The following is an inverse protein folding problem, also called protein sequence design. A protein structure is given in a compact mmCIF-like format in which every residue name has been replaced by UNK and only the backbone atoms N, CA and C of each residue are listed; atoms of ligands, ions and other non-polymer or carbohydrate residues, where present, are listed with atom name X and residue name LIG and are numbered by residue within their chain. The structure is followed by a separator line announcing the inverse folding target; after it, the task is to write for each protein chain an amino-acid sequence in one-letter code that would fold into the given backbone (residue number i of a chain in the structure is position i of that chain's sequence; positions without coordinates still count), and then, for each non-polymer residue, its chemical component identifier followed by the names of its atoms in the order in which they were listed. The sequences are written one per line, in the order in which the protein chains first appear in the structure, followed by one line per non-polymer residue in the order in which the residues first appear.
data_IF_454812893011
#
_entry.id   IF_454812893011
#
_cell.length_a   1.000
_cell.length_b   1.000
_cell.length_c   1.000
_cell.angle_alpha   90.00
_cell.angle_beta   90.00
_cell.angle_gamma   90.00
#
_symmetry.space_group_name_H-M   'P 1'
#
loop_
_entity.id
_entity.type
_entity.pdbx_description
1 polymer ?
#
# COMPACT_ATOMS: atom_id res chain seq x y z
N UNK A 1 -24.48 31.77 9.24
CA UNK A 1 -22.79 31.64 9.80
C UNK A 1 -22.89 30.38 10.89
N UNK A 2 -23.32 30.52 11.60
CA UNK A 2 -24.45 29.50 12.87
C UNK A 2 -24.20 28.55 12.40
N UNK A 3 -24.92 28.24 11.78
CA UNK A 3 -25.97 26.61 11.35
C UNK A 3 -24.27 25.65 10.47
N UNK A 4 -23.81 26.32 9.52
CA UNK A 4 -22.47 25.43 9.08
C UNK A 4 -21.42 25.62 9.87
N UNK A 5 -20.72 25.92 10.95
CA UNK A 5 -20.40 25.95 12.00
C UNK A 5 -20.76 25.24 12.68
N UNK A 6 -22.02 24.31 13.18
CA UNK A 6 -22.29 23.75 13.81
C UNK A 6 -22.67 22.54 13.21
N UNK A 7 -22.66 22.40 12.10
CA UNK A 7 -23.10 20.92 10.87
C UNK A 7 -21.48 20.45 10.66
N UNK A 8 -20.61 20.96 10.60
CA UNK A 8 -19.07 21.10 10.43
C UNK A 8 -18.49 20.80 11.69
N UNK A 9 -18.56 20.93 12.77
CA UNK A 9 -18.61 20.58 14.03
C UNK A 9 -19.39 18.89 14.40
N UNK A 10 -20.27 19.21 13.63
CA UNK A 10 -20.92 17.41 13.80
C UNK A 10 -20.40 16.96 12.84
N UNK A 11 -20.08 16.97 11.80
CA UNK A 11 -18.98 16.08 10.88
C UNK A 11 -17.69 15.82 11.16
N UNK A 12 -17.38 16.55 11.97
CA UNK A 12 -15.50 16.21 12.49
C UNK A 12 -15.86 15.16 13.49
N UNK A 13 -16.90 15.30 14.63
CA UNK A 13 -17.41 14.41 15.26
C UNK A 13 -17.86 12.85 14.74
N UNK A 14 -18.52 13.13 14.12
CA UNK A 14 -19.49 11.98 13.45
C UNK A 14 -17.53 11.06 12.39
N UNK A 15 -16.74 11.81 11.78
CA UNK A 15 -15.45 11.12 11.20
C UNK A 15 -14.43 10.83 12.11
N UNK A 16 -14.63 11.82 13.49
CA UNK A 16 -13.72 10.72 14.48
C UNK A 16 -14.10 9.62 14.82
N UNK A 17 -15.24 9.31 15.32
CA UNK A 17 -16.16 8.28 15.47
C UNK A 17 -16.10 7.17 14.47
N UNK A 18 -16.26 7.46 12.96
CA UNK A 18 -15.82 6.67 11.75
C UNK A 18 -14.70 6.19 11.95
N UNK A 19 -13.93 6.94 12.27
CA UNK A 19 -11.92 6.67 12.01
C UNK A 19 -11.73 5.76 13.11
N UNK A 20 -12.06 5.74 14.66
CA UNK A 20 -11.62 5.34 14.80
C UNK A 20 -12.74 3.60 15.20
N UNK A 21 -13.81 3.77 14.66
CA UNK A 21 -14.40 2.64 13.96
C UNK A 21 -13.70 1.82 13.17
N UNK A 22 -13.20 2.19 12.24
CA UNK A 22 -12.27 1.95 11.41
C UNK A 22 -10.86 0.84 11.92
N UNK A 23 -10.28 2.21 12.37
CA UNK A 23 -9.01 1.92 13.38
C UNK A 23 -9.29 0.54 13.79
N UNK A 24 -10.48 0.45 14.70
CA UNK A 24 -10.41 -0.85 15.37
C UNK A 24 -10.73 -2.01 14.96
N UNK A 25 -11.59 -2.00 13.33
CA UNK A 25 -11.48 -3.08 12.83
C UNK A 25 -10.41 -3.63 12.13
N UNK A 26 -9.46 -2.37 11.36
CA UNK A 26 -7.88 -2.59 10.89
C UNK A 26 -7.62 -3.29 12.48
N UNK A 27 -7.30 -3.07 13.03
CA UNK A 27 -6.35 -3.33 13.73
C UNK A 27 -6.70 -4.95 14.50
N UNK A 28 -8.13 -5.39 14.38
CA UNK A 28 -8.54 -6.41 14.70
C UNK A 28 -8.03 -7.70 13.60
N UNK A 29 -8.47 -7.65 11.87
CA UNK A 29 -8.20 -8.13 11.15
C UNK A 29 -6.24 -7.87 10.75
N UNK A 30 -5.92 -6.87 10.82
CA UNK A 30 -4.38 -6.96 10.36
C UNK A 30 -3.78 -7.18 11.80
N UNK A 31 -3.81 -6.82 12.65
CA UNK A 31 -3.63 -7.26 13.77
C UNK A 31 -3.10 -8.85 14.30
N UNK A 32 -4.38 -9.47 13.78
CA UNK A 32 -4.33 -11.05 14.03
C UNK A 32 -3.49 -11.86 12.86
N UNK A 33 -3.75 -11.11 11.65
CA UNK A 33 -2.51 -12.06 10.46
C UNK A 33 -1.69 -11.88 11.08
N UNK A 34 -0.85 -10.53 11.29
CA UNK A 34 0.43 -10.43 11.50
C UNK A 34 0.78 -10.98 12.80
N UNK A 35 0.11 -11.35 14.06
CA UNK A 35 0.58 -11.48 15.07
C UNK A 35 0.47 -13.79 14.77
N UNK A 36 -0.46 -14.41 13.68
CA UNK A 36 -0.33 -15.28 13.46
C UNK A 36 1.05 -15.61 12.36
N UNK A 37 1.03 -14.93 11.63
CA UNK A 37 2.44 -14.77 11.12
C UNK A 37 3.84 -14.80 12.11
N UNK A 38 4.12 -13.39 12.85
CA UNK A 38 5.67 -13.76 13.45
C UNK A 38 5.29 -14.66 14.28
N UNK A 39 4.03 -15.49 14.75
CA UNK A 39 4.29 -16.53 15.66
C UNK A 39 4.54 -18.13 14.81
N UNK A 40 4.45 -18.02 13.84
CA UNK A 40 4.35 -19.21 13.26
C UNK A 40 5.96 -19.26 12.84
N UNK A 41 6.15 -17.95 12.55
CA UNK A 41 7.66 -17.52 12.46
C UNK A 41 9.33 -17.85 13.86
N UNK A 42 8.08 -17.87 14.65
CA UNK A 42 8.88 -18.26 16.04
C UNK A 42 9.62 -16.54 16.88
N UNK A 43 9.04 -15.68 16.24
CA UNK A 43 9.29 -14.16 16.15
C UNK A 43 8.84 -13.67 17.97
N UNK A 44 9.74 -12.62 18.35
CA UNK A 44 8.44 -12.15 19.40
C UNK A 44 7.82 -11.38 19.25
N UNK A 45 6.66 -11.25 20.19
CA UNK A 45 5.35 -10.96 20.07
C UNK A 45 5.50 -9.34 19.84
N UNK A 46 6.71 -8.35 20.71
CA UNK A 46 6.88 -7.03 20.26
C UNK A 46 7.45 -6.71 19.29
N UNK A 47 8.48 -7.39 18.27
CA UNK A 47 7.98 -7.25 17.19
C UNK A 47 7.15 -6.98 15.90
N UNK A 48 5.86 -7.77 16.32
CA UNK A 48 5.10 -7.83 15.64
C UNK A 48 3.76 -6.92 15.69
N UNK A 49 4.03 -6.48 16.78
CA UNK A 49 3.33 -4.79 17.59
C UNK A 49 4.02 -4.03 16.50
N UNK A 50 5.19 -3.91 16.92
CA UNK A 50 5.69 -2.84 16.27
C UNK A 50 5.09 -2.55 14.96
N UNK A 51 5.67 -3.86 13.81
CA UNK A 51 4.73 -3.58 12.86
C UNK A 51 3.50 -3.69 12.18
N UNK A 52 2.74 -3.80 13.16
CA UNK A 52 1.55 -3.41 13.32
C UNK A 52 1.17 -1.68 13.31
N UNK A 53 1.58 -1.09 13.93
CA UNK A 53 1.66 0.16 14.21
C UNK A 53 2.34 0.98 13.15
N UNK A 54 3.30 0.29 12.43
CA UNK A 54 4.23 0.75 11.59
C UNK A 54 3.09 0.59 10.15
N UNK A 55 2.23 -0.28 9.72
CA UNK A 55 0.84 -0.50 8.90
C UNK A 55 0.17 0.13 9.10
N UNK A 56 -0.46 0.74 10.20
CA UNK A 56 -1.79 1.39 10.52
C UNK A 56 -1.89 2.87 9.38
N UNK A 57 -1.00 3.51 9.11
CA UNK A 57 -1.15 4.36 8.31
C UNK A 57 -1.33 4.44 6.99
N UNK A 58 -0.76 3.24 6.28
CA UNK A 58 -1.06 2.64 4.65
C UNK A 58 -2.53 2.16 5.20
N UNK A 59 -2.66 1.76 5.88
CA UNK A 59 -4.13 0.65 6.24
C UNK A 59 -5.10 2.00 6.10
N UNK A 60 -5.26 2.88 7.15
CA UNK A 60 -5.99 3.86 7.88
C UNK A 60 -6.21 4.76 6.74
N UNK A 61 -4.83 4.78 5.14
CA UNK A 61 -5.08 5.84 4.25
C UNK A 61 -5.97 4.79 2.72
N UNK A 62 -5.86 4.09 2.96
CA UNK A 62 -6.59 2.86 2.17
C UNK A 62 -8.05 3.28 2.15
N UNK A 63 -8.53 3.25 3.54
CA UNK A 63 -9.53 3.03 4.72
C UNK A 63 -10.58 4.55 4.18
N UNK A 64 -9.88 5.35 3.77
CA UNK A 64 -9.93 6.60 3.98
C UNK A 64 -11.52 7.17 3.19
N UNK A 65 -11.82 6.59 2.24
CA UNK A 65 -13.09 6.47 1.29
C UNK A 65 -14.49 6.27 2.14
N UNK A 66 -13.80 5.03 2.78
CA UNK A 66 -15.27 4.21 3.87
C UNK A 66 -15.45 5.21 4.89
N UNK A 67 -14.51 5.52 5.53
CA UNK A 67 -14.35 6.32 7.02
C UNK A 67 -15.31 7.55 6.51
N UNK A 68 -15.07 8.30 5.54
CA UNK A 68 -15.64 9.56 4.85
C UNK A 68 -17.17 9.27 4.40
N UNK A 69 -17.51 7.84 4.04
CA UNK A 69 -18.59 7.65 3.68
C UNK A 69 -19.33 7.29 5.22
N UNK A 70 -18.79 6.76 6.02
CA UNK A 70 -20.00 6.50 7.32
C UNK A 70 -19.68 7.52 8.28
N UNK A 71 -18.92 8.45 8.00
CA UNK A 71 -19.01 9.58 8.68
C UNK A 71 -20.08 10.63 8.03
N UNK A 72 -20.61 10.95 6.72
CA UNK A 72 -21.61 11.78 6.20
C UNK A 72 -22.60 10.88 6.77
N UNK A 73 -22.81 9.23 6.84
CA UNK A 73 -23.90 8.66 6.93
C UNK A 73 -24.46 8.64 8.36
N UNK A 74 -23.47 9.19 9.44
CA UNK A 74 -23.62 8.91 10.99
C UNK A 74 -24.14 10.95 10.75
N UNK A 75 -23.67 11.51 10.45
CA UNK A 75 -23.93 13.16 10.31
C UNK A 75 -25.84 13.26 10.13
N UNK A 76 -25.78 12.68 8.67
CA UNK A 76 -27.24 12.86 8.66
C UNK A 76 -28.51 12.20 9.14
N UNK A 77 -27.91 11.19 9.28
CA UNK A 77 -28.85 10.15 10.12
C UNK A 77 -28.85 10.87 11.78
N UNK A 78 -28.23 11.44 12.11
CA UNK A 78 -28.06 12.20 13.72
C UNK A 78 -28.95 13.26 13.36
N UNK A 79 -28.80 14.36 12.22
CA UNK A 79 -29.61 15.84 11.85
C UNK A 79 -30.86 15.04 11.47
N UNK A 80 -30.85 14.17 10.66
CA UNK A 80 -32.55 13.48 10.39
C UNK A 80 -33.34 12.77 11.51
N UNK A 81 -33.12 12.72 12.26
CA UNK A 81 -33.38 11.82 13.76
C UNK A 81 -33.61 13.00 14.96
N UNK A 82 -32.89 13.46 14.47
CA UNK A 82 -33.26 15.24 16.17
C UNK A 82 -33.59 15.64 15.01
N UNK A 83 -34.81 15.97 13.76
CA UNK A 83 -35.53 16.64 13.24
C UNK A 83 -34.41 18.21 12.86
N UNK A 84 -33.87 18.49 12.85
CA UNK A 84 -33.03 19.35 12.53
C UNK A 84 -32.77 19.61 10.76
N UNK A 85 -33.01 18.61 10.28
CA UNK A 85 -33.31 19.28 8.89
C UNK A 85 -34.01 19.62 7.98
N UNK A 86 -35.35 19.36 8.37
CA UNK A 86 -37.14 19.72 8.36
C UNK A 86 -37.26 21.25 8.75
N UNK A 87 -36.47 21.28 10.61
CA UNK A 87 -36.20 22.71 11.09
C UNK A 87 -35.52 23.71 9.87
N UNK A 88 -34.22 23.50 9.50
CA UNK A 88 -33.20 24.08 8.41
C UNK A 88 -33.94 24.30 7.52
N UNK A 89 -34.67 23.52 6.65
CA UNK A 89 -35.77 23.59 5.44
C UNK A 89 -36.76 24.73 5.70
N UNK A 90 -37.48 24.91 6.68
CA UNK A 90 -38.37 25.34 7.32
C UNK A 90 -37.85 26.90 7.33
N UNK A 91 -36.38 27.30 7.87
CA UNK A 91 -36.09 28.58 7.74
C UNK A 91 -35.16 29.12 6.72
N UNK A 92 -35.90 28.41 5.64
CA UNK A 92 -35.47 28.91 4.25
C UNK A 92 -34.11 28.61 3.43
N UNK A 93 -33.60 27.62 4.58
CA UNK A 93 -32.31 27.03 4.20
C UNK A 93 -32.36 26.37 3.22
N UNK A 94 -31.77 26.48 2.01
CA UNK A 94 -31.15 25.19 0.69
C UNK A 94 -30.42 23.79 1.37
N UNK A 95 -31.25 22.59 0.64
CA UNK A 95 -30.64 21.65 0.86
C UNK A 95 -28.82 21.44 0.72
N UNK A 96 -28.30 22.18 -0.62
CA UNK A 96 -26.81 22.45 -1.35
C UNK A 96 -26.27 23.23 -0.10
N UNK A 97 -27.09 24.32 0.80
CA UNK A 97 -26.14 24.93 1.94
C UNK A 97 -26.10 23.66 3.22
N UNK A 98 -26.72 22.92 3.25
CA UNK A 98 -26.80 22.34 4.54
C UNK A 98 -25.51 21.16 4.44
N UNK A 99 -25.32 20.82 2.64
CA UNK A 99 -24.13 19.61 1.91
C UNK A 99 -22.83 20.27 2.13
N UNK A 100 -22.63 21.62 1.93
CA UNK A 100 -21.35 22.75 1.95
C UNK A 100 -20.64 22.62 2.70
N UNK A 101 -21.10 22.47 3.94
CA UNK A 101 -19.74 22.26 4.95
C UNK A 101 -19.38 21.48 5.07
N UNK A 102 -20.22 19.98 5.06
CA UNK A 102 -18.92 18.47 5.34
C UNK A 102 -18.28 18.58 3.88
N UNK A 103 -18.71 18.97 2.23
CA UNK A 103 -18.08 18.92 1.61
C UNK A 103 -16.89 19.45 1.40
N UNK A 104 -16.77 20.66 2.06
CA UNK A 104 -15.53 21.47 1.98
C UNK A 104 -15.04 20.89 2.96
N UNK A 105 -15.04 20.04 4.14
CA UNK A 105 -14.51 19.71 5.05
C UNK A 105 -13.63 18.18 4.44
N UNK A 106 -14.46 17.26 3.58
CA UNK A 106 -13.98 16.66 2.79
C UNK A 106 -12.78 16.61 2.19
N UNK A 107 -13.04 17.54 1.16
CA UNK A 107 -12.11 18.06 0.68
C UNK A 107 -10.81 18.96 1.13
N UNK A 108 -10.86 19.50 2.05
CA UNK A 108 -9.82 19.72 3.32
C UNK A 108 -9.04 18.74 3.44
N UNK A 109 -9.55 17.95 4.08
CA UNK A 109 -9.02 16.81 4.41
C UNK A 109 -8.36 15.71 3.64
N UNK A 110 -8.73 15.07 2.28
CA UNK A 110 -8.93 14.62 1.35
C UNK A 110 -7.14 15.49 0.96
N UNK A 111 -6.98 16.77 0.50
CA UNK A 111 -5.66 17.19 0.44
C UNK A 111 -4.84 17.10 1.63
N UNK A 112 -5.16 17.55 2.61
CA UNK A 112 -4.24 17.33 3.77
C UNK A 112 -3.86 15.60 4.14
N UNK A 113 -4.74 14.73 3.49
CA UNK A 113 -4.16 13.49 3.47
C UNK A 113 -3.13 12.93 2.47
N UNK A 114 -3.41 13.63 1.52
CA UNK A 114 -2.75 13.39 0.25
C UNK A 114 -1.18 13.90 0.17
N UNK A 115 -1.30 15.24 1.11
CA UNK A 115 0.10 15.92 1.40
C UNK A 115 0.74 15.13 2.55
N UNK A 116 0.43 15.15 3.01
CA UNK A 116 0.98 14.40 4.66
C UNK A 116 0.94 13.19 4.60
N UNK A 117 -0.49 12.41 4.58
CA UNK A 117 -0.70 11.14 4.59
C UNK A 117 0.69 10.15 3.77
N UNK A 118 0.89 10.58 2.21
CA UNK A 118 2.25 10.07 1.05
C UNK A 118 2.99 9.82 1.75
N UNK A 119 3.77 11.26 2.15
CA UNK A 119 5.10 10.76 2.65
C UNK A 119 4.89 10.04 4.00
N UNK A 120 4.11 10.06 5.39
CA UNK A 120 4.24 9.17 6.61
C UNK A 120 4.14 7.75 6.09
N UNK A 121 3.39 7.27 4.89
CA UNK A 121 3.03 5.62 4.65
C UNK A 121 4.41 5.62 3.77
N UNK A 122 5.40 6.23 2.73
CA UNK A 122 6.18 6.21 2.43
C UNK A 122 7.15 5.31 3.37
N UNK A 123 7.24 6.53 4.76
CA UNK A 123 8.31 6.31 6.04
C UNK A 123 8.28 5.02 6.40
N UNK A 124 6.70 5.12 6.80
CA UNK A 124 6.40 4.21 7.84
C UNK A 124 6.45 2.40 7.11
N UNK A 125 6.05 2.39 5.53
CA UNK A 125 6.80 1.38 4.77
C UNK A 125 7.54 0.86 5.10
N UNK A 126 8.53 1.59 3.99
CA UNK A 126 10.42 1.48 4.54
C UNK A 126 11.16 0.98 5.89
N UNK A 127 10.19 1.51 6.62
CA UNK A 127 10.88 1.20 8.36
C UNK A 127 10.21 -0.27 8.52
N UNK A 128 8.82 -1.06 8.17
CA UNK A 128 8.20 -2.28 8.27
C UNK A 128 9.22 -2.81 7.41
N UNK A 129 9.30 -3.02 6.13
CA UNK A 129 10.14 -3.63 5.16
C UNK A 129 11.74 -4.00 5.79
N UNK A 130 12.45 -2.72 6.47
CA UNK A 130 13.52 -2.73 7.10
C UNK A 130 13.52 -3.84 8.45
N UNK A 131 12.62 -4.10 9.20
CA UNK A 131 11.98 -4.92 10.28
C UNK A 131 11.93 -6.46 9.65
N UNK A 132 11.56 -6.62 8.44
CA UNK A 132 11.13 -7.63 8.09
C UNK A 132 12.12 -8.82 7.23
N UNK A 133 12.90 -7.66 6.39
CA UNK A 133 14.30 -7.82 6.03
C UNK A 133 15.53 -8.37 7.12
N UNK A 134 15.52 -7.65 7.83
CA UNK A 134 16.29 -8.46 9.27
C UNK A 134 16.32 -9.91 9.21
N UNK A 135 14.93 -10.21 9.45
CA UNK A 135 14.51 -11.08 9.55
C UNK A 135 14.64 -12.36 8.66
N UNK A 136 15.07 -12.15 7.32
CA UNK A 136 14.91 -12.88 6.31
C UNK A 136 13.40 -13.37 6.06
N UNK A 137 12.37 -12.55 6.64
CA UNK A 137 10.95 -12.55 6.54
C UNK A 137 10.33 -12.06 5.49
N UNK A 138 11.12 -11.50 4.71
CA UNK A 138 10.21 -10.76 3.61
C UNK A 138 9.42 -12.42 2.69
N UNK A 139 8.76 -12.14 3.05
CA UNK A 139 7.76 -13.22 2.24
C UNK A 139 8.13 -13.42 1.35
N UNK A 140 7.75 -14.57 -0.12
CA UNK A 140 7.87 -14.33 -1.54
C UNK A 140 6.53 -13.45 -1.97
N UNK A 141 5.52 -13.37 -1.15
CA UNK A 141 4.46 -12.76 -1.27
C UNK A 141 3.85 -11.40 -0.86
N UNK A 142 4.86 -10.73 -0.12
CA UNK A 142 4.65 -9.51 -0.04
C UNK A 142 4.55 -8.19 -0.76
N UNK A 143 5.25 -8.62 -2.21
CA UNK A 143 5.05 -7.79 -3.40
C UNK A 143 5.04 -8.63 -4.51
N UNK A 144 3.49 -8.94 -4.56
CA UNK A 144 2.92 -9.03 -5.71
C UNK A 144 2.62 -7.54 -6.27
N UNK A 145 3.58 -6.98 -6.98
CA UNK A 145 3.37 -5.77 -8.05
C UNK A 145 1.97 -6.46 -9.14
N UNK A 146 0.58 -7.17 -8.90
CA UNK A 146 -0.18 -7.03 -10.01
C UNK A 146 0.65 -8.21 -10.85
N UNK A 147 -0.44 -9.40 -10.60
CA UNK A 147 -0.32 -10.53 -11.84
C UNK A 147 0.59 -10.57 -13.60
N UNK A 148 1.57 -9.43 -13.21
CA UNK A 148 2.06 -9.09 -14.55
C UNK A 148 3.70 -9.29 -13.88
N UNK A 149 4.38 -10.53 -14.42
CA UNK A 149 6.08 -10.53 -14.86
C UNK A 149 6.33 -9.04 -14.56
N UNK A 150 7.78 -8.68 -13.98
CA UNK A 150 8.49 -7.22 -14.25
C UNK A 150 9.41 -7.35 -15.23
N UNK A 151 9.36 -6.75 -16.41
CA UNK A 151 10.36 -6.94 -17.70
C UNK A 151 10.82 -5.50 -17.51
N UNK A 152 12.91 -6.07 -17.83
CA UNK A 152 13.72 -5.01 -17.51
C UNK A 152 14.34 -5.76 -18.90
N UNK A 153 14.66 -4.61 -19.79
CA UNK A 153 15.47 -4.48 -20.31
C UNK A 153 16.83 -3.98 -20.52
N UNK A 154 17.98 -4.59 -20.79
CA UNK A 154 19.15 -3.90 -20.51
C UNK A 154 20.11 -4.10 -22.10
N UNK A 155 20.15 -2.76 -22.79
CA UNK A 155 20.64 -2.74 -23.91
C UNK A 155 22.07 -2.29 -23.98
N UNK A 156 23.34 -3.53 -23.74
CA UNK A 156 24.77 -2.96 -24.45
C UNK A 156 25.28 -2.81 -25.44
N UNK A 157 25.98 -2.13 -25.86
CA UNK A 157 27.01 -1.92 -27.37
C UNK A 157 27.05 -3.31 -27.96
N UNK A 158 26.84 -4.50 -27.31
CA UNK A 158 27.28 -5.87 -27.77
C UNK A 158 26.27 -6.92 -27.79
N UNK A 159 25.29 -6.76 -26.53
CA UNK A 159 24.55 -8.02 -25.85
C UNK A 159 23.00 -7.07 -25.20
N UNK A 160 22.12 -7.25 -25.82
CA UNK A 160 20.47 -7.45 -25.86
C UNK A 160 20.17 -8.07 -24.42
N UNK A 161 19.85 -7.64 -23.22
CA UNK A 161 19.62 -8.72 -22.65
C UNK A 161 18.18 -8.31 -21.90
N UNK A 162 17.38 -8.98 -21.62
CA UNK A 162 15.67 -9.05 -21.24
C UNK A 162 15.86 -9.86 -19.89
N UNK A 163 15.22 -9.42 -19.14
CA UNK A 163 15.18 -9.71 -17.59
C UNK A 163 13.64 -9.86 -17.23
N UNK A 164 13.28 -10.73 -17.31
CA UNK A 164 12.26 -11.08 -16.11
C UNK A 164 12.45 -11.57 -14.81
N UNK A 165 11.98 -11.09 -13.81
CA UNK A 165 11.61 -11.21 -12.30
C UNK A 165 9.83 -11.11 -11.89
N UNK A 166 9.85 -12.13 -11.57
CA UNK A 166 8.48 -12.11 -10.82
C UNK A 166 7.64 -11.46 -9.48
N UNK A 167 9.37 -11.08 -8.80
CA UNK A 167 8.86 -10.32 -7.83
C UNK A 167 10.00 -9.47 -7.13
N UNK A 168 10.26 -8.65 -6.89
CA UNK A 168 10.66 -7.51 -6.31
C UNK A 168 10.88 -6.45 -4.97
N UNK A 169 11.79 -6.09 -4.53
CA UNK A 169 11.79 -5.39 -3.07
C UNK A 169 11.24 -4.04 -3.34
N UNK A 170 10.89 -3.29 -2.55
CA UNK A 170 10.10 -1.97 -2.01
C UNK A 170 11.27 -1.12 -3.11
N UNK A 171 12.66 -1.02 -2.82
CA UNK A 171 13.73 -0.55 -2.92
C UNK A 171 14.07 -0.87 -4.97
N UNK A 172 13.84 -1.69 -5.68
CA UNK A 172 13.63 -2.00 -6.59
C UNK A 172 15.68 -2.96 -6.57
N UNK A 173 16.15 -2.89 -5.40
CA UNK A 173 17.40 -3.66 -5.00
C UNK A 173 17.36 -4.75 -5.22
N UNK A 174 16.86 -5.65 -4.89
CA UNK A 174 16.37 -6.96 -4.72
C UNK A 174 15.67 -7.45 -5.52
N UNK A 175 16.01 -8.51 -6.20
CA UNK A 175 14.64 -9.25 -6.97
C UNK A 175 14.75 -10.94 -6.66
N UNK A 176 13.68 -11.40 -6.83
CA UNK A 176 13.28 -12.85 -7.00
C UNK A 176 12.45 -13.68 -8.41
N UNK A 177 12.93 -14.68 -8.05
CA UNK A 177 13.34 -15.78 -9.68
C UNK A 177 12.84 -15.13 -10.60
N UNK A 178 14.43 -14.60 -11.27
CA UNK A 178 14.67 -14.16 -12.35
C UNK A 178 14.82 -15.01 -13.07
N UNK A 179 14.71 -14.91 -14.90
CA UNK A 179 15.17 -15.18 -15.75
C UNK A 179 15.82 -14.14 -16.94
N UNK A 180 17.06 -14.17 -16.99
CA UNK A 180 17.85 -13.47 -17.99
C UNK A 180 17.79 -13.98 -19.21
N UNK A 181 17.55 -13.75 -20.22
CA UNK A 181 17.01 -14.02 -21.59
C UNK A 181 18.73 -13.28 -22.26
N UNK A 182 19.44 -13.24 -22.75
CA UNK A 182 20.35 -13.17 -23.28
C UNK A 182 20.34 -13.12 -25.15
N UNK A 183 20.44 -11.99 -25.85
CA UNK A 183 20.39 -11.92 -27.23
C UNK A 183 21.82 -11.94 -27.66
N UNK A 184 21.88 -12.42 -28.72
CA UNK A 184 23.07 -12.05 -29.96
C UNK A 184 22.61 -11.84 -31.20
N UNK A 185 22.41 -10.20 -31.47
CA UNK A 185 22.35 -10.04 -32.34
C UNK A 185 21.07 -9.59 -32.74
N UNK A 186 20.21 -8.79 -33.84
CA UNK A 186 19.02 -9.07 -33.27
C UNK A 186 17.56 -10.07 -32.96
N UNK A 187 18.08 -11.17 -33.24
CA UNK A 187 16.59 -12.07 -32.38
C UNK A 187 17.37 -13.69 -32.27
N UNK A 188 18.90 -14.25 -32.40
CA UNK A 188 19.52 -15.27 -31.64
C UNK A 188 19.00 -15.04 -29.99
N UNK A 189 18.45 -16.17 -29.20
CA UNK A 189 18.86 -16.58 -27.63
C UNK A 189 19.95 -17.04 -27.69
N UNK A 190 20.96 -16.49 -27.01
CA UNK A 190 22.13 -17.13 -26.87
C UNK A 190 22.20 -17.80 -25.73
N UNK A 191 21.69 -17.60 -24.60
CA UNK A 191 21.73 -18.45 -23.55
C UNK A 191 20.54 -17.88 -22.37
N UNK A 192 20.17 -18.87 -21.67
CA UNK A 192 18.45 -18.32 -20.24
C UNK A 192 19.66 -18.74 -18.95
N UNK A 193 19.38 -17.59 -18.08
CA UNK A 193 20.12 -17.62 -17.20
C UNK A 193 18.86 -17.46 -16.17
N UNK A 194 18.80 -18.60 -14.81
CA UNK A 194 17.77 -18.47 -14.17
C UNK A 194 18.62 -18.46 -12.65
N UNK A 195 18.25 -17.25 -11.95
CA UNK A 195 18.73 -17.61 -10.23
C UNK A 195 17.52 -16.95 -9.73
N UNK A 196 17.37 -17.37 -8.36
CA UNK A 196 16.37 -17.49 -7.59
C UNK A 196 16.12 -16.25 -6.63
N UNK A 197 17.64 -15.61 -6.80
CA UNK A 197 16.98 -13.97 -5.99
C UNK A 197 18.69 -13.49 -6.61
N UNK A 198 18.36 -12.05 -6.84
CA UNK A 198 19.32 -10.99 -7.73
C UNK A 198 19.56 -9.73 -7.10
N UNK A 199 20.68 -9.31 -6.65
CA UNK A 199 20.58 -7.92 -5.67
C UNK A 199 21.43 -6.81 -7.03
N UNK A 200 21.01 -6.09 -7.25
CA UNK A 200 21.55 -4.98 -8.18
C UNK A 200 22.21 -4.22 -7.44
N UNK A 201 23.38 -3.83 -7.84
CA UNK A 201 24.76 -3.24 -7.09
C UNK A 201 24.74 -1.86 -8.46
N UNK A 202 25.40 -0.99 -7.51
CA UNK A 202 25.12 -0.27 -8.83
C UNK A 202 25.94 -0.53 -10.42
N UNK A 203 26.51 -1.07 -10.27
CA UNK A 203 27.23 -1.83 -11.49
C UNK A 203 27.56 -3.05 -12.02
N UNK A 204 26.32 -3.99 -10.94
CA UNK A 204 26.80 -5.36 -11.86
C UNK A 204 25.22 -6.13 -11.38
N UNK A 205 24.84 -7.59 -11.44
CA UNK A 205 23.85 -8.01 -11.09
C UNK A 205 24.89 -9.23 -10.05
N UNK A 206 24.14 -9.49 -8.75
CA UNK A 206 24.72 -10.59 -8.06
C UNK A 206 23.40 -11.67 -8.26
N UNK A 207 24.02 -12.42 -8.32
CA UNK A 207 22.97 -13.46 -8.30
C UNK A 207 23.34 -14.69 -7.37
N UNK A 208 22.37 -15.10 -6.87
CA UNK A 208 22.42 -16.43 -6.19
C UNK A 208 21.80 -17.28 -6.79
N UNK A 209 21.81 -18.68 -6.54
CA UNK A 209 21.23 -20.01 -6.91
C UNK A 209 20.90 -20.04 -8.26
N UNK A 210 22.28 -19.36 -9.26
CA UNK A 210 22.39 -19.71 -10.34
C UNK A 210 22.11 -21.43 -11.24
N UNK A 211 21.17 -21.19 -12.48
CA UNK A 211 20.77 -22.40 -13.57
C UNK A 211 21.54 -21.43 -15.03
N UNK A 212 22.51 -22.46 -15.45
CA UNK A 212 22.31 -21.73 -16.40
C UNK A 212 22.21 -22.66 -17.98
N UNK A 213 20.91 -22.54 -18.60
CA UNK A 213 20.47 -23.08 -19.53
C UNK A 213 20.69 -22.38 -21.14
N UNK A 214 22.22 -23.50 -22.01
CA UNK A 214 22.81 -23.34 -23.17
C UNK A 214 21.38 -23.45 -24.37
N UNK A 215 21.74 -22.48 -25.51
CA UNK A 215 20.78 -22.61 -26.37
C UNK A 215 20.17 -24.53 -27.26
N UNK A 216 21.15 -25.16 -26.33
CA UNK A 216 21.03 -26.78 -26.67
C UNK A 216 19.81 -27.41 -25.79
N UNK A 217 19.28 -26.82 -24.69
CA UNK A 217 18.29 -27.13 -23.38
C UNK A 217 19.41 -28.11 -22.71
N UNK A 218 20.91 -28.70 -22.70
CA UNK A 218 20.94 -29.04 -21.77
C UNK A 218 21.57 -28.06 -20.54
N UNK A 219 21.69 -28.55 -18.90
CA UNK A 219 21.99 -27.57 -17.76
C UNK A 219 23.66 -28.19 -18.15
N UNK A 220 24.35 -27.45 -17.88
CA UNK A 220 25.84 -27.49 -17.53
C UNK A 220 26.16 -27.32 -15.82
#
# INVERSE_FOLDING_TARGET
MITAIYISIRYLQSLGVSLLTVLFFILLIDGSDQLNFFSSNNLDAEKAILNIFLRIPMLTMEAMALIIMLSSILTFSWLSNSNEIPILKASGKSAFRILLPPVLITIFIGLLVTFIGGPLVSVSMRTSDSVLERFNLTNKNSFSVSDNDIWLRDKSDSIDMVIKASQMNSTATVFYDLVFFEFYGQEKLNRKIRASKAILNEKFWELTDVKILDNNLKPE
#
